data_IF_139440685344
#
_entry.id   IF_139440685344
#
_cell.length_a   1.000
_cell.length_b   1.000
_cell.length_c   1.000
_cell.angle_alpha   90.00
_cell.angle_beta   90.00
_cell.angle_gamma   90.00
#
_symmetry.space_group_name_H-M   'P 1'
#
loop_
_entity.id
_entity.type
_entity.pdbx_description
1 polymer ?
#
# COMPACT_ATOMS: atom_id res chain seq x y z
N UNK A 1 4.23 16.63 1.87
CA UNK A 1 3.03 16.77 3.21
C UNK A 1 3.02 15.85 4.22
N UNK A 2 2.94 16.79 5.34
CA UNK A 2 3.27 15.64 6.74
C UNK A 2 2.94 14.54 6.50
N UNK A 3 1.55 13.69 5.69
CA UNK A 3 1.10 12.38 6.02
C UNK A 3 2.65 12.06 5.24
N UNK A 4 3.11 12.40 3.62
CA UNK A 4 3.82 11.89 2.82
C UNK A 4 5.47 11.87 3.83
N UNK A 5 5.96 12.54 4.26
CA UNK A 5 7.28 13.20 4.91
C UNK A 5 7.04 11.88 5.94
N UNK A 6 5.88 11.95 7.39
CA UNK A 6 5.79 10.69 8.07
C UNK A 6 5.98 9.30 7.37
N UNK A 7 5.69 9.10 6.09
CA UNK A 7 5.73 7.93 5.97
C UNK A 7 7.19 7.89 5.36
N UNK A 8 8.05 8.47 4.48
CA UNK A 8 9.47 8.48 4.13
C UNK A 8 9.73 8.12 5.45
N UNK A 9 9.78 8.70 6.55
CA UNK A 9 10.50 8.56 7.79
C UNK A 9 10.33 7.09 8.33
N UNK A 10 9.23 6.32 8.10
CA UNK A 10 8.76 5.46 8.26
C UNK A 10 9.76 4.26 7.54
N UNK A 11 9.76 4.48 6.32
CA UNK A 11 10.24 3.73 5.72
C UNK A 11 12.31 3.93 5.74
N UNK A 12 12.62 4.62 6.26
CA UNK A 12 13.53 4.81 6.56
C UNK A 12 14.16 3.92 7.56
N UNK A 13 13.71 4.20 8.65
CA UNK A 13 13.28 3.71 10.05
C UNK A 13 13.51 1.86 9.62
N UNK A 14 12.81 1.89 8.89
CA UNK A 14 12.34 0.26 8.58
C UNK A 14 13.54 -0.30 7.36
N UNK A 15 13.82 0.14 6.79
CA UNK A 15 14.95 -0.59 6.38
C UNK A 15 16.16 -0.39 7.40
N UNK A 16 16.82 0.46 8.10
CA UNK A 16 17.40 0.63 9.31
C UNK A 16 17.57 -0.66 9.49
N UNK A 17 16.47 -1.73 10.23
CA UNK A 17 16.85 -2.98 10.72
C UNK A 17 17.23 -3.83 9.85
N UNK A 18 17.15 -3.69 8.85
CA UNK A 18 18.02 -5.32 8.11
C UNK A 18 17.00 -6.07 7.90
N UNK A 19 15.42 -5.85 7.80
CA UNK A 19 14.68 -6.72 7.68
C UNK A 19 14.34 -6.41 6.13
N UNK A 20 13.71 -7.34 5.21
CA UNK A 20 12.83 -7.09 4.11
C UNK A 20 11.73 -6.10 4.25
N UNK A 21 11.28 -4.54 3.65
CA UNK A 21 10.42 -4.04 3.57
C UNK A 21 9.53 -3.93 2.26
N UNK A 22 8.50 -3.95 3.12
CA UNK A 22 7.17 -3.83 2.05
C UNK A 22 6.26 -2.85 2.74
N UNK A 23 6.06 -1.91 1.89
CA UNK A 23 5.50 -0.65 1.85
C UNK A 23 4.09 -1.05 1.00
N UNK A 24 2.75 -0.87 1.62
CA UNK A 24 1.37 -0.71 1.09
C UNK A 24 0.45 0.59 1.35
N UNK A 25 -0.18 0.85 0.71
CA UNK A 25 -1.58 2.27 1.05
C UNK A 25 -1.48 3.14 -0.41
N UNK A 26 -1.79 4.06 0.08
CA UNK A 26 -2.56 4.72 -1.17
C UNK A 26 -1.16 5.80 -1.75
N UNK A 27 -0.12 6.32 -0.42
CA UNK A 27 0.66 6.83 -0.80
C UNK A 27 1.86 6.41 -1.57
N UNK A 28 1.89 4.97 -1.71
CA UNK A 28 2.97 4.40 -2.73
C UNK A 28 1.83 4.45 -4.41
N UNK A 29 0.75 4.29 -4.09
CA UNK A 29 -0.21 4.20 -5.39
C UNK A 29 -0.31 5.34 -6.41
N UNK A 30 -0.31 6.41 -5.20
CA UNK A 30 -0.58 7.98 -6.08
C UNK A 30 0.89 8.51 -6.73
N UNK A 31 1.78 7.86 -6.48
CA UNK A 31 3.32 8.53 -6.56
C UNK A 31 4.04 7.62 -6.91
N UNK A 32 4.21 6.40 -7.74
CA UNK A 32 4.64 5.52 -8.42
C UNK A 32 6.05 5.56 -8.29
N UNK A 33 6.43 6.71 -9.23
CA UNK A 33 7.87 7.07 -9.51
C UNK A 33 8.49 7.89 -8.50
N UNK A 34 8.59 7.86 -7.45
CA UNK A 34 9.41 7.87 -5.86
C UNK A 34 10.51 6.91 -6.29
N UNK A 35 11.39 7.63 -6.58
CA UNK A 35 13.15 6.69 -5.95
C UNK A 35 13.18 6.83 -4.89
N UNK A 36 12.71 8.03 -4.04
CA UNK A 36 12.79 8.32 -2.40
C UNK A 36 12.09 7.40 -1.84
N UNK A 37 11.14 6.10 -1.98
CA UNK A 37 10.98 4.83 -1.24
C UNK A 37 12.51 3.82 -1.24
N UNK A 38 13.69 4.48 -2.12
CA UNK A 38 15.30 3.94 -2.64
C UNK A 38 14.61 2.25 -2.80
N UNK A 39 15.86 1.94 -3.57
CA UNK A 39 16.22 0.85 -4.08
C UNK A 39 15.91 -0.22 -3.06
N UNK A 40 15.31 -1.59 -3.38
CA UNK A 40 15.30 -2.78 -2.02
C UNK A 40 14.04 -2.79 -1.36
N UNK A 41 13.12 -2.25 -1.86
CA UNK A 41 11.77 -1.54 -1.14
C UNK A 41 10.25 -2.30 -2.44
N UNK A 42 10.07 -3.31 -1.64
CA UNK A 42 8.64 -3.57 -2.33
C UNK A 42 7.61 -3.41 -1.62
N UNK A 43 6.40 -3.01 -2.60
CA UNK A 43 5.56 -1.90 -2.98
C UNK A 43 3.99 -2.97 -3.47
N UNK A 44 3.25 -2.85 -2.77
CA UNK A 44 1.92 -2.69 -2.94
C UNK A 44 0.66 -1.82 -2.94
N UNK A 45 0.13 -1.82 -3.71
CA UNK A 45 -1.03 -0.76 -4.34
C UNK A 45 -2.36 -1.58 -3.44
N UNK A 46 -2.98 -0.18 -3.46
CA UNK A 46 -4.72 -0.49 -2.81
C UNK A 46 -5.71 -1.44 -3.45
N UNK A 47 -5.47 -1.31 -4.86
CA UNK A 47 -6.09 -2.22 -5.86
C UNK A 47 -5.72 -3.76 -6.30
N UNK A 48 -4.46 -3.66 -5.85
CA UNK A 48 -3.94 -5.23 -5.78
C UNK A 48 -3.64 -5.88 -4.00
N UNK A 49 -3.80 -5.28 -3.20
CA UNK A 49 -3.78 -5.99 -1.77
C UNK A 49 -3.89 -7.07 -1.49
N UNK A 50 -5.08 -7.96 -2.62
CA UNK A 50 -4.94 -9.68 -3.03
C UNK A 50 -3.74 -10.15 -2.86
N UNK A 51 -2.33 -9.33 -3.90
CA UNK A 51 -1.45 -10.13 -4.10
C UNK A 51 -0.37 -9.73 -3.09
N UNK A 52 -0.33 -9.32 -1.80
CA UNK A 52 0.51 -9.33 -0.38
C UNK A 52 1.19 -10.34 -0.29
N UNK A 53 0.74 -11.42 -0.39
CA UNK A 53 1.30 -12.74 -0.11
C UNK A 53 2.80 -12.82 -1.23
N UNK A 54 2.08 -12.92 -2.57
CA UNK A 54 3.80 -12.38 -3.64
C UNK A 54 4.56 -11.79 -2.65
N UNK A 55 3.98 -10.43 -3.04
CA UNK A 55 4.96 -9.52 -2.58
C UNK A 55 5.77 -9.77 -0.95
N UNK A 56 5.42 -10.31 -0.37
CA UNK A 56 5.86 -10.70 0.97
C UNK A 56 7.29 -11.64 0.63
N UNK A 57 7.00 -12.70 -0.32
CA UNK A 57 7.66 -13.46 -0.47
C UNK A 57 8.77 -13.50 -1.10
N UNK A 58 8.25 -12.59 -2.15
CA UNK A 58 9.81 -12.15 -3.17
C UNK A 58 10.72 -10.81 -2.48
N UNK A 59 9.98 -10.48 -1.39
CA UNK A 59 10.64 -9.24 -0.72
C UNK A 59 11.07 -10.31 0.43
N UNK A 60 11.11 -10.97 0.82
CA UNK A 60 12.02 -12.42 1.43
C UNK A 60 13.09 -12.82 0.54
N UNK A 61 12.90 -13.22 -0.57
CA UNK A 61 14.21 -13.63 -1.31
C UNK A 61 15.32 -12.89 -1.77
N UNK A 62 14.76 -11.21 -1.35
CA UNK A 62 15.50 -10.03 -1.78
C UNK A 62 15.37 -9.37 -3.19
N UNK A 63 14.23 -9.53 -3.82
CA UNK A 63 13.63 -9.28 -4.80
C UNK A 63 12.86 -7.94 -4.66
N UNK A 64 12.84 -7.21 -5.27
CA UNK A 64 11.48 -5.99 -5.07
C UNK A 64 10.63 -5.94 -6.50
N UNK A 65 9.78 -5.88 -5.77
CA UNK A 65 8.48 -6.26 -6.54
C UNK A 65 7.46 -4.83 -6.39
N UNK A 66 6.71 -4.64 -7.89
CA UNK A 66 6.03 -3.47 -7.41
C UNK A 66 4.64 -3.70 -8.35
N UNK A 67 3.82 -3.49 -7.59
CA UNK A 67 2.09 -4.11 -7.94
C UNK A 67 1.48 -3.02 -7.67
N UNK A 68 1.20 -1.52 -8.67
CA UNK A 68 0.62 -0.86 -8.90
C UNK A 68 -0.59 -0.77 -9.84
N UNK A 69 -0.73 -2.04 -10.59
CA UNK A 69 -1.55 -1.83 -11.46
C UNK A 69 -2.92 -1.39 -11.38
N UNK A 70 -3.98 -0.65 -12.09
CA UNK A 70 -5.01 -0.75 -11.89
C UNK A 70 -5.78 -2.19 -12.06
N UNK A 71 -6.68 -2.21 -11.10
CA UNK A 71 -7.54 -3.45 -11.34
C UNK A 71 -8.58 -3.20 -10.40
N UNK A 72 -9.74 -4.57 -10.55
CA UNK A 72 -11.37 -4.36 -10.14
C UNK A 72 -10.94 -4.42 -8.30
N UNK A 73 -11.95 -3.88 -7.76
CA UNK A 73 -12.28 -3.49 -6.62
C UNK A 73 -12.07 -5.08 -5.67
N UNK A 74 -11.02 -5.25 -5.00
CA UNK A 74 -10.94 -6.34 -3.87
C UNK A 74 -12.09 -6.70 -3.43
N UNK A 75 -12.08 -8.33 -3.47
CA UNK A 75 -13.08 -8.64 -2.64
C UNK A 75 -13.24 -8.70 -1.37
N UNK A 76 -14.81 -8.89 -1.06
CA UNK A 76 -14.82 -8.74 0.87
C UNK A 76 -14.14 -9.44 1.68
N UNK A 77 -14.02 -10.59 1.08
CA UNK A 77 -13.72 -11.98 1.26
C UNK A 77 -12.11 -12.12 1.51
N UNK A 78 -11.54 -11.14 1.22
CA UNK A 78 -10.19 -10.86 1.74
C UNK A 78 -9.76 -11.56 3.73
N UNK A 79 -8.62 -12.25 3.39
CA UNK A 79 -8.51 -12.14 4.70
C UNK A 79 -8.14 -11.22 5.60
N UNK A 80 -8.57 -10.90 6.80
CA UNK A 80 -8.39 -9.91 7.57
C UNK A 80 -8.59 -10.06 9.09
N UNK A 81 -8.12 -9.60 9.65
CA UNK A 81 -7.62 -9.53 11.73
C UNK A 81 -8.23 -8.80 12.18
N UNK A 82 -10.20 -9.00 12.39
CA UNK A 82 -10.91 -8.33 13.00
C UNK A 82 -10.17 -7.96 14.63
N UNK A 83 -9.91 -6.64 15.04
CA UNK A 83 -9.61 -6.43 16.54
C UNK A 83 -10.74 -5.95 17.31
N UNK A 84 -11.37 -6.11 16.65
CA UNK A 84 -12.87 -5.98 17.60
C UNK A 84 -13.75 -7.50 17.33
N UNK A 85 -14.76 -7.95 18.02
CA UNK A 85 -14.93 -9.12 17.62
C UNK A 85 -16.65 -8.77 17.44
N UNK A 86 -17.31 -7.49 17.87
CA UNK A 86 -18.57 -7.25 17.52
C UNK A 86 -18.78 -6.08 16.34
N UNK A 87 -17.61 -5.64 15.64
CA UNK A 87 -17.35 -4.25 15.04
C UNK A 87 -16.94 -5.16 13.67
N UNK A 88 -17.14 -4.56 12.44
CA UNK A 88 -16.94 -4.31 11.06
C UNK A 88 -17.18 -3.78 10.32
N UNK A 89 -15.71 -3.21 9.54
CA UNK A 89 -16.00 -2.13 8.51
C UNK A 89 -16.11 -2.90 6.84
N UNK A 90 -17.27 -2.82 6.38
CA UNK A 90 -17.49 -3.06 5.85
C UNK A 90 -17.53 -2.51 4.29
N UNK A 91 -16.75 -2.18 3.52
CA UNK A 91 -16.75 -0.54 1.93
C UNK A 91 -17.80 -1.42 1.24
N UNK A 92 -18.71 -0.55 1.01
CA UNK A 92 -19.70 -0.70 -0.12
C UNK A 92 -19.66 0.22 -1.03
N UNK A 93 -19.03 1.31 -1.29
CA UNK A 93 -18.46 1.09 -2.73
C UNK A 93 -16.53 2.03 -2.33
N UNK A 94 -16.16 2.47 -3.30
CA UNK A 94 -14.38 2.39 -3.32
C UNK A 94 -14.33 3.67 -4.68
N UNK A 95 -13.70 4.63 -4.20
CA UNK A 95 -13.78 5.74 -4.94
C UNK A 95 -14.75 6.90 -5.17
N UNK A 96 -14.58 7.78 -5.85
CA UNK A 96 -15.49 9.13 -5.43
C UNK A 96 -15.50 9.75 -7.14
N UNK A 97 -16.55 10.57 -7.59
CA UNK A 97 -16.81 10.70 -9.08
C UNK A 97 -16.03 12.34 -9.36
N UNK A 98 -15.21 12.28 -8.95
CA UNK A 98 -13.50 13.39 -8.73
C UNK A 98 -13.96 14.76 -9.17
N UNK A 99 -15.17 14.96 -8.96
CA UNK A 99 -15.85 16.65 -8.97
C UNK A 99 -14.67 17.56 -7.59
N UNK A 100 -14.67 17.27 -7.07
CA UNK A 100 -13.80 18.34 -6.19
C UNK A 100 -12.86 18.67 -6.36
N UNK A 101 -12.79 20.13 -5.99
CA UNK A 101 -11.08 21.20 -7.12
C UNK A 101 -9.68 20.77 -6.30
N UNK A 102 -9.84 20.28 -5.18
CA UNK A 102 -8.96 20.13 -3.75
C UNK A 102 -8.12 18.49 -3.79
N UNK A 103 -9.41 17.67 -4.09
CA UNK A 103 -8.61 16.23 -3.48
C UNK A 103 -7.67 15.35 -4.84
N UNK A 104 -7.00 14.95 -3.63
CA UNK A 104 -6.00 14.12 -4.42
C UNK A 104 -5.92 12.90 -4.72
N UNK A 105 -7.35 12.16 -4.45
CA UNK A 105 -7.78 11.30 -5.15
C UNK A 105 -8.56 11.20 -6.47
N UNK A 106 -8.64 12.30 -7.14
CA UNK A 106 -8.79 12.39 -8.51
C UNK A 106 -7.92 11.67 -9.28
#
# INVERSE_FOLDING_TARGET
GPSQDSFLNMVTKAKETGKAVVVAGCVPQGQPDRSEFGSGVSVVGVQQIHRVVEVVEEAAKGNSVRLLGQKVQPSLDLPKIRRNALVEIIPISVGCLNTCTYCKTK
#
